data_IF_820037784780
#
_entry.id   IF_820037784780
#
_cell.length_a   1.000
_cell.length_b   1.000
_cell.length_c   1.000
_cell.angle_alpha   90.00
_cell.angle_beta   90.00
_cell.angle_gamma   90.00
#
_symmetry.space_group_name_H-M   'P 1'
#
loop_
_entity.id
_entity.type
_entity.pdbx_description
1 polymer ?
#
# COMPACT_ATOMS: atom_id res chain seq x y z
N UNK A 1 -58.31 14.54 16.42
CA UNK A 1 -56.96 15.17 16.29
C UNK A 1 -56.06 13.52 17.45
N UNK A 2 -55.12 12.95 16.76
CA UNK A 2 -54.02 11.97 17.32
C UNK A 2 -52.83 12.07 17.25
N UNK A 3 -52.00 12.75 17.72
CA UNK A 3 -50.79 13.08 17.83
C UNK A 3 -49.88 11.28 18.14
N UNK A 4 -48.70 11.28 17.33
CA UNK A 4 -47.64 10.50 17.26
C UNK A 4 -47.75 8.98 17.88
N UNK A 5 -47.40 8.36 16.80
CA UNK A 5 -46.24 7.11 16.82
C UNK A 5 -45.64 6.15 15.56
N UNK A 6 -44.57 5.90 15.61
CA UNK A 6 -43.82 5.09 14.74
C UNK A 6 -43.57 5.45 13.62
N UNK A 7 -42.74 6.89 12.66
CA UNK A 7 -41.42 6.16 12.35
C UNK A 7 -40.81 4.70 12.49
N UNK A 8 -40.19 4.22 11.59
CA UNK A 8 -39.05 3.13 11.02
C UNK A 8 -40.02 1.98 10.26
N UNK A 9 -39.82 1.66 9.15
CA UNK A 9 -39.69 0.76 8.23
C UNK A 9 -39.96 0.63 6.74
N UNK A 10 -38.82 0.77 6.17
CA UNK A 10 -38.49 0.78 4.81
C UNK A 10 -37.61 0.98 3.70
N UNK A 11 -36.11 0.61 5.17
CA UNK A 11 -34.67 0.71 4.47
C UNK A 11 -34.19 -0.64 4.42
N UNK A 12 -35.17 -1.53 4.37
CA UNK A 12 -35.13 -3.15 4.05
C UNK A 12 -35.05 -3.68 2.58
N UNK A 13 -34.01 -2.65 1.79
CA UNK A 13 -33.80 -3.87 0.51
C UNK A 13 -32.21 -3.84 0.13
N UNK A 14 -31.53 -3.42 1.29
CA UNK A 14 -29.85 -3.22 0.73
C UNK A 14 -29.45 -4.71 1.27
N UNK A 15 -29.94 -5.88 1.10
CA UNK A 15 -28.97 -6.91 1.49
C UNK A 15 -29.08 -8.00 0.85
N UNK A 16 -29.38 -7.87 -0.23
CA UNK A 16 -29.54 -9.19 -1.42
C UNK A 16 -28.52 -8.83 -2.56
N UNK A 17 -27.75 -8.06 -2.32
CA UNK A 17 -26.24 -8.25 -3.32
C UNK A 17 -25.17 -8.58 -2.91
N UNK A 18 -24.98 -9.32 -1.39
CA UNK A 18 -24.03 -9.76 -1.18
C UNK A 18 -23.24 -11.22 -1.62
N UNK A 19 -24.28 -12.20 -2.11
CA UNK A 19 -23.89 -13.61 -2.23
C UNK A 19 -23.14 -13.71 -4.36
N UNK A 20 -22.51 -12.88 -4.74
CA UNK A 20 -22.24 -13.27 -6.16
C UNK A 20 -20.31 -12.78 -6.28
N UNK A 21 -19.38 -12.64 -4.63
CA UNK A 21 -17.80 -12.36 -4.91
C UNK A 21 -17.69 -13.81 -4.11
N UNK A 22 -18.23 -14.74 -4.61
CA UNK A 22 -17.35 -16.08 -4.05
C UNK A 22 -16.44 -16.68 -5.38
N UNK A 23 -16.26 -16.50 -5.99
CA UNK A 23 -15.66 -16.35 -7.24
C UNK A 23 -14.80 -15.65 -7.73
N UNK A 24 -13.51 -14.99 -7.31
CA UNK A 24 -12.32 -15.08 -7.92
C UNK A 24 -11.17 -15.35 -7.19
N UNK A 25 -10.61 -16.10 -7.12
CA UNK A 25 -9.09 -16.43 -6.34
C UNK A 25 -8.53 -18.14 -6.54
N UNK A 26 -8.63 -18.48 -7.84
CA UNK A 26 -8.26 -19.94 -8.32
C UNK A 26 -6.67 -18.96 -8.98
N UNK A 27 -5.66 -18.28 -7.88
CA UNK A 27 -4.67 -17.90 -7.76
C UNK A 27 -4.31 -18.14 -6.56
N UNK A 28 -4.70 -19.56 -5.63
CA UNK A 28 -3.70 -19.91 -4.57
C UNK A 28 -2.16 -19.49 -4.76
N UNK A 29 -1.55 -19.15 -5.21
CA UNK A 29 0.06 -19.21 -5.19
C UNK A 29 0.51 -19.97 -3.82
N UNK A 30 1.43 -20.89 -4.35
CA UNK A 30 2.11 -21.51 -3.30
C UNK A 30 1.98 -20.76 -1.90
N UNK A 31 1.62 -21.51 -1.01
CA UNK A 31 2.22 -20.99 0.22
C UNK A 31 3.59 -20.78 0.82
N UNK A 32 3.87 -19.96 0.96
CA UNK A 32 5.40 -19.32 1.27
C UNK A 32 6.14 -20.17 2.37
N UNK A 33 6.96 -20.92 2.35
CA UNK A 33 7.98 -21.19 3.89
C UNK A 33 8.01 -20.15 4.48
N UNK A 34 8.25 -21.20 6.01
CA UNK A 34 8.99 -20.30 7.22
C UNK A 34 9.92 -19.00 6.87
N UNK A 35 10.42 -19.48 5.83
CA UNK A 35 11.77 -18.92 5.83
C UNK A 35 11.68 -17.87 4.55
N UNK A 36 10.62 -18.31 3.93
CA UNK A 36 10.43 -17.15 2.70
C UNK A 36 9.18 -16.01 3.37
N UNK A 37 8.23 -16.23 4.62
CA UNK A 37 7.68 -15.93 5.50
C UNK A 37 9.11 -15.07 6.25
N UNK A 38 9.87 -15.04 6.61
CA UNK A 38 10.84 -14.33 7.60
C UNK A 38 11.58 -13.58 6.60
N UNK A 39 12.13 -13.67 5.70
CA UNK A 39 12.90 -13.05 4.34
C UNK A 39 11.87 -12.05 4.10
N UNK A 40 10.50 -12.24 3.79
CA UNK A 40 9.15 -11.54 3.62
C UNK A 40 9.16 -10.28 4.67
N UNK A 41 9.17 -10.75 5.43
CA UNK A 41 8.92 -9.68 6.67
C UNK A 41 9.92 -8.87 7.23
N UNK A 42 11.29 -9.45 6.64
CA UNK A 42 12.40 -8.21 7.16
C UNK A 42 12.46 -7.64 5.86
N UNK A 43 11.95 -8.01 4.76
CA UNK A 43 12.08 -7.13 3.62
C UNK A 43 10.72 -5.78 3.65
N UNK A 44 9.47 -5.71 4.27
CA UNK A 44 9.45 -4.85 4.53
C UNK A 44 9.33 -4.05 5.71
N UNK A 45 10.02 -4.53 6.68
CA UNK A 45 10.66 -3.72 7.56
C UNK A 45 11.95 -2.77 7.07
N UNK A 46 12.72 -3.50 5.75
CA UNK A 46 13.88 -2.61 5.18
C UNK A 46 13.12 -1.20 4.44
N UNK A 47 12.04 -1.53 3.62
CA UNK A 47 11.35 -1.10 3.06
C UNK A 47 10.59 0.34 3.88
N UNK A 48 10.12 0.20 5.00
CA UNK A 48 9.55 0.55 5.70
C UNK A 48 10.53 1.87 6.11
N UNK A 49 11.78 1.44 7.04
CA UNK A 49 12.68 2.24 7.06
C UNK A 49 13.06 3.02 6.34
N UNK A 50 13.95 3.03 4.73
CA UNK A 50 13.98 3.33 3.95
C UNK A 50 12.90 4.49 3.72
N UNK A 51 11.62 4.05 3.54
CA UNK A 51 10.81 5.08 3.32
C UNK A 51 10.69 6.32 4.00
N UNK A 52 11.02 5.87 5.69
CA UNK A 52 10.59 6.59 6.71
C UNK A 52 12.01 7.73 6.47
N UNK A 53 13.32 7.38 6.24
CA UNK A 53 14.73 7.93 5.60
C UNK A 53 14.04 9.02 4.59
N UNK A 54 13.29 8.36 3.58
CA UNK A 54 13.35 9.13 2.48
C UNK A 54 12.25 10.27 2.64
N UNK A 55 11.08 9.73 3.88
CA UNK A 55 10.31 11.17 3.87
C UNK A 55 11.01 12.38 4.71
N UNK A 56 11.84 11.76 5.39
CA UNK A 56 12.85 12.35 6.27
C UNK A 56 13.49 13.59 5.41
N UNK A 57 13.92 13.18 4.41
CA UNK A 57 14.86 13.54 3.59
C UNK A 57 14.23 14.71 3.05
N UNK A 58 13.00 14.28 2.07
CA UNK A 58 12.16 14.66 1.66
C UNK A 58 11.78 16.25 1.87
N UNK A 59 11.04 15.99 3.35
CA UNK A 59 10.94 16.96 4.01
C UNK A 59 11.98 17.83 4.57
N UNK A 60 13.03 17.75 4.65
CA UNK A 60 14.27 18.40 5.39
C UNK A 60 14.78 19.68 4.08
N UNK A 61 14.69 18.85 2.47
CA UNK A 61 14.80 19.64 0.94
C UNK A 61 14.05 20.53 0.98
N UNK A 62 12.23 20.18 1.10
CA UNK A 62 11.24 21.23 1.12
C UNK A 62 11.46 22.38 2.51
N UNK A 63 11.84 22.20 3.66
CA UNK A 63 11.84 22.79 4.39
C UNK A 63 13.42 24.22 4.00
N UNK A 64 14.35 23.71 3.52
CA UNK A 64 15.18 24.96 2.78
C UNK A 64 15.24 25.36 1.97
N UNK A 65 14.34 24.42 1.05
CA UNK A 65 13.99 25.87 -0.42
C UNK A 65 13.59 26.49 -0.49
N UNK A 66 13.94 27.32 -0.93
CA UNK A 66 13.84 29.28 -0.95
C UNK A 66 12.95 29.27 -2.16
N UNK A 67 13.14 28.92 -3.16
CA UNK A 67 12.83 29.40 -4.41
C UNK A 67 12.13 28.38 -4.95
N UNK A 68 10.97 28.23 -5.48
CA UNK A 68 9.89 27.54 -6.64
C UNK A 68 10.86 26.10 -6.87
N UNK A 69 12.20 26.72 -8.21
CA UNK A 69 13.00 25.73 -8.24
C UNK A 69 13.49 24.82 -7.44
N UNK A 70 14.36 24.90 -6.65
CA UNK A 70 14.29 24.08 -5.33
C UNK A 70 13.43 23.39 -5.23
N UNK A 71 12.11 23.85 -4.55
CA UNK A 71 11.30 23.01 -4.27
C UNK A 71 10.70 21.81 -5.49
N UNK A 72 10.84 22.48 -6.67
CA UNK A 72 10.69 21.28 -7.84
C UNK A 72 11.89 20.58 -8.31
N UNK A 73 13.36 20.30 -7.63
CA UNK A 73 14.11 19.90 -7.50
C UNK A 73 14.36 18.68 -6.15
N UNK A 74 13.69 19.04 -5.19
CA UNK A 74 13.29 18.20 -4.24
C UNK A 74 12.17 17.05 -4.19
N UNK A 75 11.16 17.91 -5.10
CA UNK A 75 9.91 16.58 -5.76
C UNK A 75 10.46 16.25 -6.76
N UNK A 76 11.60 16.13 -7.56
CA UNK A 76 11.77 15.48 -8.35
C UNK A 76 13.04 14.19 -8.18
N UNK A 77 13.73 14.45 -6.87
CA UNK A 77 14.60 13.38 -6.60
C UNK A 77 13.81 12.83 -5.59
N UNK A 78 12.88 13.35 -4.63
CA UNK A 78 12.11 12.20 -4.53
C UNK A 78 11.34 11.23 -4.99
N UNK A 79 10.72 11.71 -6.16
CA UNK A 79 10.27 10.96 -7.23
C UNK A 79 10.92 9.85 -7.81
N UNK A 80 12.75 10.29 -8.06
CA UNK A 80 13.22 9.55 -8.48
C UNK A 80 13.79 8.46 -7.08
N UNK A 81 13.92 8.46 -6.32
CA UNK A 81 14.22 7.58 -5.18
C UNK A 81 13.42 6.89 -4.87
N UNK A 82 12.12 7.43 -4.63
CA UNK A 82 10.88 5.84 -4.51
C UNK A 82 10.49 5.40 -5.44
N UNK A 83 11.04 5.78 -7.25
CA UNK A 83 10.78 4.93 -8.08
C UNK A 83 12.20 3.64 -8.01
N UNK A 84 12.76 4.07 -7.54
CA UNK A 84 14.22 3.60 -7.35
C UNK A 84 14.09 2.16 -6.57
N UNK A 85 13.66 2.68 -5.25
CA UNK A 85 12.90 2.30 -4.38
C UNK A 85 12.23 0.99 -4.04
N UNK A 86 11.17 1.17 -5.32
CA UNK A 86 9.99 0.18 -5.92
C UNK A 86 10.84 -0.90 -6.81
N UNK A 87 11.85 -0.13 -7.97
CA UNK A 87 12.25 -1.50 -8.49
C UNK A 87 13.04 -2.43 -7.72
N UNK A 88 14.02 -1.88 -6.83
CA UNK A 88 14.89 -2.53 -5.97
C UNK A 88 13.88 -3.36 -5.43
N UNK A 89 12.81 -3.29 -4.48
CA UNK A 89 11.96 -4.35 -3.73
C UNK A 89 11.16 -5.26 -4.40
N UNK A 90 10.62 -4.46 -5.52
CA UNK A 90 10.12 -5.53 -7.32
C UNK A 90 11.31 -6.72 -7.15
N UNK A 91 12.29 -6.56 -7.50
CA UNK A 91 13.63 -7.20 -8.08
C UNK A 91 13.71 -8.29 -6.96
N UNK A 92 13.59 -7.67 -5.83
CA UNK A 92 14.09 -8.67 -4.25
C UNK A 92 12.57 -9.36 -4.29
N UNK A 93 11.28 -9.00 -4.48
CA UNK A 93 10.01 -10.08 -4.62
C UNK A 93 10.67 -11.13 -5.80
N UNK A 94 10.48 -10.84 -6.58
CA UNK A 94 10.82 -11.79 -7.67
C UNK A 94 11.54 -12.83 -7.55
N UNK A 95 12.54 -12.18 -7.16
CA UNK A 95 13.47 -13.38 -6.64
C UNK A 95 13.22 -14.50 -5.43
N UNK A 96 12.64 -13.96 -4.14
CA UNK A 96 12.06 -14.79 -3.79
C UNK A 96 10.90 -15.80 -3.69
N UNK A 97 10.20 -15.41 -5.18
CA UNK A 97 9.23 -16.10 -5.83
C UNK A 97 9.88 -16.65 -6.97
N UNK A 98 10.99 -16.53 -8.05
CA UNK A 98 11.23 -16.97 -8.90
C UNK A 98 12.03 -18.49 -8.54
N UNK A 99 12.77 -18.56 -7.18
CA UNK A 99 13.64 -19.39 -7.29
C UNK A 99 13.00 -20.65 -6.92
N UNK A 100 11.29 -20.86 -6.99
CA UNK A 100 11.09 -22.26 -6.81
C UNK A 100 10.45 -22.97 -7.90
N UNK A 101 11.13 -22.27 -9.37
CA UNK A 101 10.85 -23.34 -10.67
C UNK A 101 12.33 -24.45 -10.90
#
# INVERSE_FOLDING_TARGET
>A
MRTHLVVTCSLLSVLALSQAFAASGDGAGKPMTPEQLKEHKQMILQMNAEKMDLLKSNNACIEKAQASDELRQCLKESRMAQKSMREKYKAKWEKMHGENH
#
